data_IF_580067118215
#
_entry.id   IF_580067118215
#
_cell.length_a   1.000
_cell.length_b   1.000
_cell.length_c   1.000
_cell.angle_alpha   90.00
_cell.angle_beta   90.00
_cell.angle_gamma   90.00
#
_symmetry.space_group_name_H-M   'P 1'
#
loop_
_entity.id
_entity.type
_entity.pdbx_description
1 polymer ?
#
# COMPACT_ATOMS: atom_id res chain seq x y z
N UNK A 1 -8.36 -1.30 8.69
CA UNK A 1 -9.65 -2.37 7.69
C UNK A 1 -8.42 -2.80 6.66
N UNK A 2 -8.17 -4.22 6.59
CA UNK A 2 -7.37 -4.64 5.52
C UNK A 2 -7.45 -4.80 4.36
N UNK A 3 -8.42 -4.60 3.81
CA UNK A 3 -8.54 -3.88 2.61
C UNK A 3 -8.15 -2.38 2.06
N UNK A 4 -7.91 -1.72 2.61
CA UNK A 4 -7.35 -0.32 2.40
C UNK A 4 -6.15 -0.54 1.40
N UNK A 5 -4.74 -1.42 2.11
CA UNK A 5 -3.66 -1.77 1.38
C UNK A 5 -3.93 -2.57 0.06
N UNK A 6 -5.38 -3.26 -0.51
CA UNK A 6 -5.68 -3.34 -1.74
C UNK A 6 -5.76 -1.96 -2.46
N UNK A 7 -6.23 -1.12 -2.08
CA UNK A 7 -6.88 0.01 -2.47
C UNK A 7 -4.98 0.81 -2.91
N UNK A 8 -4.51 0.58 -2.29
CA UNK A 8 -2.90 1.53 -2.49
C UNK A 8 -2.15 0.71 -3.95
N UNK A 9 -2.26 -0.56 -3.49
CA UNK A 9 -1.86 -1.23 -4.40
C UNK A 9 -2.48 -1.09 -5.87
N UNK A 10 -4.00 -0.85 -5.89
CA UNK A 10 -4.42 -0.43 -6.70
C UNK A 10 -4.27 1.04 -7.18
N UNK A 11 -4.16 1.99 -6.56
CA UNK A 11 -3.97 3.20 -7.05
C UNK A 11 -2.26 3.42 -7.35
N UNK A 12 -1.55 2.72 -7.14
CA UNK A 12 0.36 2.61 -7.77
C UNK A 12 0.18 1.84 -9.06
N UNK A 13 -0.87 0.56 -9.33
CA UNK A 13 -1.10 0.34 -10.06
C UNK A 13 -1.53 1.17 -11.72
N UNK A 14 -2.58 1.60 -11.14
CA UNK A 14 -3.59 2.18 -12.30
C UNK A 14 -2.72 3.89 -12.57
N UNK A 15 -1.75 4.13 -11.64
CA UNK A 15 -0.89 5.49 -11.88
C UNK A 15 0.34 4.91 -13.09
N UNK A 16 0.58 3.60 -12.55
CA UNK A 16 1.82 2.97 -14.14
C UNK A 16 1.20 2.57 -15.17
N UNK A 17 -0.12 2.19 -15.17
CA UNK A 17 -0.83 2.34 -16.20
C UNK A 17 -1.13 3.25 -17.13
N UNK A 18 -1.16 4.54 -16.41
CA UNK A 18 -1.72 5.82 -17.33
C UNK A 18 -0.52 6.18 -17.57
N UNK A 19 0.50 6.43 -16.76
CA UNK A 19 1.71 7.50 -17.11
C UNK A 19 2.92 6.38 -18.07
N UNK A 20 2.97 4.98 -18.56
CA UNK A 20 3.18 4.53 -19.61
C UNK A 20 2.19 4.61 -20.51
N UNK A 21 1.15 5.23 -20.57
CA UNK A 21 0.16 5.13 -22.04
C UNK A 21 -0.94 3.84 -22.34
N UNK A 22 -0.45 2.92 -21.50
CA UNK A 22 -0.84 1.48 -21.72
C UNK A 22 -2.67 1.56 -21.60
N UNK A 23 -3.15 2.74 -20.63
CA UNK A 23 -4.70 2.55 -20.42
C UNK A 23 -5.21 3.18 -21.59
N UNK A 24 -4.38 4.27 -22.06
CA UNK A 24 -5.00 4.93 -23.37
C UNK A 24 -4.16 4.51 -24.89
N UNK A 25 -4.24 3.51 -24.73
CA UNK A 25 -4.25 2.81 -26.03
C UNK A 25 -2.98 3.28 -26.80
N UNK A 26 -2.05 4.39 -26.32
CA UNK A 26 -0.68 4.88 -26.46
C UNK A 26 0.80 4.58 -26.13
N UNK A 27 0.84 3.11 -25.77
CA UNK A 27 2.39 2.87 -25.06
C UNK A 27 3.25 3.56 -25.46
N UNK A 28 4.03 4.28 -24.87
CA UNK A 28 5.42 4.96 -24.75
C UNK A 28 6.43 3.84 -24.62
N UNK A 29 8.10 3.82 -25.85
CA UNK A 29 8.60 2.86 -25.77
C UNK A 29 9.42 2.62 -24.50
N UNK A 30 9.39 1.82 -23.31
CA UNK A 30 10.22 1.98 -21.87
C UNK A 30 11.99 0.68 -22.34
N UNK A 31 12.61 1.89 -22.17
CA UNK A 31 14.03 0.95 -22.03
C UNK A 31 14.05 0.17 -21.03
N UNK A 32 14.71 -1.04 -21.13
CA UNK A 32 15.15 -2.17 -19.96
C UNK A 32 15.39 -1.01 -18.76
N UNK A 33 16.47 -0.32 -18.58
CA UNK A 33 16.50 0.51 -17.26
C UNK A 33 15.29 1.29 -16.65
N UNK A 34 14.85 1.93 -17.29
CA UNK A 34 13.08 2.32 -17.13
C UNK A 34 11.91 0.63 -16.58
N UNK A 35 12.47 0.26 -17.26
CA UNK A 35 11.14 -1.12 -17.00
C UNK A 35 11.83 -1.45 -15.56
N UNK A 36 12.96 -1.85 -14.93
CA UNK A 36 13.50 -1.62 -14.15
C UNK A 36 13.03 -0.74 -12.74
N UNK A 37 13.33 0.01 -13.14
CA UNK A 37 12.76 1.37 -12.17
C UNK A 37 11.67 1.24 -11.62
N UNK A 38 10.50 1.02 -12.75
CA UNK A 38 9.10 1.42 -12.57
C UNK A 38 9.01 -0.15 -11.37
N UNK A 39 9.33 -1.36 -12.10
CA UNK A 39 9.45 -2.55 -11.24
C UNK A 39 9.53 -2.72 -9.66
N UNK A 40 10.63 -1.75 -9.53
CA UNK A 40 11.56 -1.45 -8.14
C UNK A 40 10.67 -0.32 -7.01
N UNK A 41 9.67 0.76 -8.45
CA UNK A 41 9.24 1.66 -7.29
C UNK A 41 7.96 0.96 -7.30
N UNK A 42 6.98 -0.16 -7.56
CA UNK A 42 6.08 -0.63 -7.01
C UNK A 42 6.25 -1.97 -6.12
N UNK A 43 7.63 -1.97 -5.63
CA UNK A 43 8.03 -3.04 -4.58
C UNK A 43 7.39 -2.64 -3.38
N UNK A 44 7.51 -1.52 -2.58
CA UNK A 44 7.23 -0.79 -1.30
C UNK A 44 5.74 -1.00 -1.23
N UNK A 45 4.96 -0.79 -2.00
CA UNK A 45 3.72 -0.91 -1.52
C UNK A 45 3.37 -2.16 -1.91
N UNK A 46 3.80 -2.85 -2.74
CA UNK A 46 3.13 -4.88 -2.77
C UNK A 46 3.46 -5.14 -1.29
N UNK A 47 5.19 -4.77 -1.00
CA UNK A 47 5.68 -5.82 -0.22
C UNK A 47 5.19 -5.33 1.12
N UNK A 48 5.21 -3.94 1.50
CA UNK A 48 5.10 -3.18 2.74
C UNK A 48 3.54 -3.56 3.20
N UNK A 49 2.89 -3.07 2.27
CA UNK A 49 1.20 -3.33 2.37
C UNK A 49 1.04 -4.55 2.25
N UNK A 50 0.83 -5.55 1.89
CA UNK A 50 1.09 -7.01 1.96
C UNK A 50 1.18 -7.71 3.91
N UNK A 51 2.82 -7.18 4.20
CA UNK A 51 2.82 -7.48 5.63
C UNK A 51 2.07 -6.55 6.63
N UNK A 52 1.71 -5.07 6.39
CA UNK A 52 1.11 -4.28 7.29
C UNK A 52 -0.63 -4.98 6.79
N UNK A 53 -1.27 -5.12 6.28
CA UNK A 53 -2.50 -5.91 6.23
C UNK A 53 -2.75 -7.02 6.84
N UNK A 54 -1.75 -8.25 6.66
CA UNK A 54 -1.14 -9.29 7.68
C UNK A 54 -1.42 -8.81 9.05
N UNK A 55 -0.34 -7.90 9.55
CA UNK A 55 -0.16 -7.84 11.24
C UNK A 55 -1.59 -6.58 11.38
N UNK A 56 -2.34 -6.42 10.85
CA UNK A 56 -3.23 -5.13 10.82
C UNK A 56 -4.68 -6.18 10.87
N UNK A 57 -4.64 -7.31 10.16
CA UNK A 57 -5.60 -8.52 10.50
C UNK A 57 -5.52 -9.32 11.87
N UNK A 58 -4.26 -9.15 12.24
CA UNK A 58 -3.72 -9.86 13.99
C UNK A 58 -4.40 -8.68 14.80
N UNK A 59 -3.67 -7.74 14.63
CA UNK A 59 -4.09 -6.63 15.50
C UNK A 59 -5.49 -6.31 15.66
N UNK A 60 -6.40 -6.47 14.61
CA UNK A 60 -8.05 -6.23 14.93
C UNK A 60 -8.42 -8.15 15.42
N UNK A 61 -7.92 -8.75 15.11
CA UNK A 61 -8.45 -10.17 16.08
C UNK A 61 -8.27 -9.96 17.02
N UNK A 62 -7.03 -9.47 18.04
CA UNK A 62 -6.88 -9.08 19.21
C UNK A 62 -7.91 -7.94 19.79
N UNK A 63 -7.66 -6.91 18.94
CA UNK A 63 -8.44 -5.99 19.31
C UNK A 63 -10.27 -6.17 19.40
N UNK A 64 -10.74 -7.78 18.90
CA UNK A 64 -12.11 -7.63 19.02
C UNK A 64 -12.23 -8.60 20.53
N UNK A 65 -10.81 -9.43 20.84
CA UNK A 65 -10.86 -9.99 22.18
C UNK A 65 -10.84 -9.50 23.42
N UNK A 66 -10.00 -7.89 23.04
CA UNK A 66 -10.57 -7.06 23.85
C UNK A 66 -11.34 -6.68 24.30
N UNK A 67 -12.52 -6.47 23.23
CA UNK A 67 -13.26 -5.39 23.59
C UNK A 67 -14.84 -6.62 24.17
N UNK A 68 -14.13 -8.06 23.80
CA UNK A 68 -15.28 -8.51 25.00
C UNK A 68 -14.89 -8.84 26.32
N UNK A 69 -14.13 -8.67 26.77
CA UNK A 69 -13.37 -8.75 28.54
C UNK A 69 -13.36 -7.28 28.95
N UNK A 70 -12.97 -6.55 28.49
CA UNK A 70 -12.37 -5.31 28.70
C UNK A 70 -12.39 -3.81 27.76
N UNK A 71 -14.35 -3.69 27.55
CA UNK A 71 -14.40 -2.49 26.64
C UNK A 71 -13.89 -1.19 27.19
N UNK A 72 -13.20 -0.43 28.28
CA UNK A 72 -13.09 0.51 28.09
C UNK A 72 -11.27 0.65 27.55
N UNK A 73 -10.45 -0.56 27.31
CA UNK A 73 -9.68 -0.66 26.84
C UNK A 73 -9.48 -0.25 25.17
N UNK A 74 -10.88 -0.52 24.79
CA UNK A 74 -11.15 -0.16 23.39
C UNK A 74 -10.67 0.50 22.25
N UNK A 75 -10.96 1.74 22.77
CA UNK A 75 -10.12 2.82 22.46
C UNK A 75 -8.54 2.62 21.47
N UNK A 76 -8.00 2.51 22.53
CA UNK A 76 -6.71 2.17 22.83
C UNK A 76 -6.07 0.69 21.63
N UNK A 77 -6.95 -0.08 21.87
CA UNK A 77 -6.94 -0.69 20.35
C UNK A 77 -7.67 -0.89 19.45
N UNK A 78 -8.28 -0.25 19.07
CA UNK A 78 -8.44 0.32 17.93
C UNK A 78 -7.02 1.45 17.29
N UNK A 79 -6.56 2.74 18.70
CA UNK A 79 -5.47 2.94 17.65
C UNK A 79 -4.48 2.15 17.04
N UNK A 80 -3.77 1.02 18.28
CA UNK A 80 -2.93 0.25 17.61
C UNK A 80 -2.96 -0.73 16.15
N UNK A 81 -4.54 -0.64 15.79
CA UNK A 81 -4.81 -0.86 14.46
C UNK A 81 -4.64 -0.15 13.31
N UNK A 82 -4.74 0.73 13.70
CA UNK A 82 -4.28 1.92 12.92
C UNK A 82 -3.24 2.45 12.27
N UNK A 83 -2.12 2.17 13.63
CA UNK A 83 -0.69 1.98 13.76
C UNK A 83 -0.06 1.25 12.74
N UNK A 84 -0.67 0.28 12.68
CA UNK A 84 -0.15 -0.43 11.50
C UNK A 84 -0.38 -0.31 10.11
N UNK A 85 -1.80 0.25 10.03
CA UNK A 85 -2.56 1.01 8.70
C UNK A 85 -1.18 2.20 8.07
N UNK A 86 -0.56 3.04 9.34
CA UNK A 86 0.41 3.62 8.83
C UNK A 86 1.59 3.76 8.15
N UNK A 87 1.79 2.60 8.26
CA UNK A 87 3.01 1.88 7.72
C UNK A 87 2.94 1.74 5.96
N UNK A 88 1.59 1.09 5.76
CA UNK A 88 0.83 0.30 4.31
C UNK A 88 0.58 2.03 3.43
N UNK A 89 0.55 3.01 4.49
CA UNK A 89 0.31 4.59 4.13
C UNK A 89 1.82 5.20 3.70
N UNK A 90 2.79 4.87 4.06
CA UNK A 90 4.15 5.30 4.05
C UNK A 90 4.70 4.70 2.95
N UNK A 91 4.40 3.41 2.80
CA UNK A 91 4.73 2.73 1.46
C UNK A 91 4.58 2.77 0.25
N UNK A 92 2.98 3.08 0.08
CA UNK A 92 2.49 4.05 -0.76
C UNK A 92 2.84 5.46 -1.31
N UNK A 93 3.28 6.04 -0.45
CA UNK A 93 3.68 7.30 -0.72
C UNK A 93 5.20 7.46 -1.25
N UNK A 94 6.22 6.21 -0.40
CA UNK A 94 6.88 5.93 -1.04
C UNK A 94 7.22 5.03 -2.41
N UNK A 95 6.15 4.56 -3.43
CA UNK A 95 6.21 4.28 -4.42
C UNK A 95 5.82 5.58 -5.34
N UNK A 96 4.85 5.89 -4.75
CA UNK A 96 4.68 7.61 -5.61
C UNK A 96 5.42 8.54 -6.01
N UNK A 97 6.26 8.87 -4.92
CA UNK A 97 7.49 9.36 -5.25
C UNK A 97 8.90 8.86 -5.62
N UNK A 98 9.18 7.31 -5.70
CA UNK A 98 9.94 7.01 -6.41
C UNK A 98 9.47 6.70 -7.96
N UNK A 99 8.32 6.64 -8.24
CA UNK A 99 7.56 6.49 -9.44
C UNK A 99 7.71 7.78 -10.66
N UNK A 100 7.11 8.78 -9.70
CA UNK A 100 7.12 10.14 -10.17
C UNK A 100 8.59 10.50 -10.14
N UNK A 101 9.79 10.30 -9.78
CA UNK A 101 11.06 10.57 -10.01
C UNK A 101 11.64 10.02 -11.56
N UNK A 102 10.66 8.91 -11.83
CA UNK A 102 11.23 8.06 -13.37
C UNK A 102 11.09 9.17 -14.50
N UNK A 103 11.87 9.36 -14.90
CA UNK A 103 11.67 10.33 -16.26
C UNK A 103 11.05 9.01 -17.99
N UNK A 104 9.85 9.63 -18.04
CA UNK A 104 9.29 8.13 -18.90
C UNK A 104 9.65 8.94 -20.54
#
# INVERSE_FOLDING_TARGET
FPGTQGIYGLLVGFWVLMKTGILGGSPIPITLDQGMQIFFSCIPVGIVGFFSGWYQGKTAAAAIGLAARNPEGLGKAIVMVTMVETYAVFSLLASLLLFNGISL
#
